data_IF_651942954753
#
_entry.id   IF_651942954753
#
_cell.length_a   1.000
_cell.length_b   1.000
_cell.length_c   1.000
_cell.angle_alpha   90.00
_cell.angle_beta   90.00
_cell.angle_gamma   90.00
#
_symmetry.space_group_name_H-M   'P 1'
#
loop_
_entity.id
_entity.type
_entity.pdbx_description
1 polymer ?
#
# COMPACT_ATOMS: atom_id res chain seq x y z
N UNK A 1 -77.76 44.36 -24.78
CA UNK A 1 -78.10 46.71 -24.38
C UNK A 1 -77.25 46.89 -22.98
N UNK A 2 -76.50 47.90 -22.50
CA UNK A 2 -75.65 47.69 -21.50
C UNK A 2 -74.69 46.66 -21.72
N UNK A 3 -73.33 47.40 -20.78
CA UNK A 3 -72.56 48.65 -21.68
C UNK A 3 -71.28 48.45 -20.72
N UNK A 4 -70.40 48.62 -21.56
CA UNK A 4 -68.84 48.85 -20.91
C UNK A 4 -68.79 50.06 -20.14
N UNK A 5 -67.86 49.98 -18.68
CA UNK A 5 -66.83 51.12 -17.85
C UNK A 5 -67.74 50.77 -16.49
N UNK A 6 -67.16 50.32 -15.64
CA UNK A 6 -66.32 50.84 -14.54
C UNK A 6 -65.11 50.31 -14.20
N UNK A 7 -63.97 51.17 -14.50
CA UNK A 7 -62.41 50.48 -13.84
C UNK A 7 -62.91 51.01 -12.58
N UNK A 8 -61.97 49.90 -11.46
CA UNK A 8 -61.51 50.36 -10.44
C UNK A 8 -60.46 49.62 -10.53
N UNK A 9 -58.81 50.39 -9.97
CA UNK A 9 -57.88 49.63 -9.88
C UNK A 9 -57.91 49.11 -8.20
N UNK A 10 -57.40 47.96 -7.80
CA UNK A 10 -56.90 47.70 -6.85
C UNK A 10 -55.40 47.11 -6.74
N UNK A 11 -54.72 47.49 -6.73
CA UNK A 11 -53.27 46.57 -6.66
C UNK A 11 -52.75 45.26 -6.17
N UNK A 12 -52.11 44.76 -6.57
CA UNK A 12 -51.73 43.45 -6.11
C UNK A 12 -51.27 43.57 -4.59
N UNK A 13 -51.96 42.60 -3.47
CA UNK A 13 -51.54 42.29 -2.21
C UNK A 13 -50.02 42.55 -1.92
N UNK A 14 -49.59 42.78 -0.63
CA UNK A 14 -48.44 43.05 -0.44
C UNK A 14 -47.52 41.95 -0.38
N UNK A 15 -45.97 42.28 -0.70
CA UNK A 15 -45.63 40.92 -0.14
C UNK A 15 -44.24 40.97 0.90
N UNK A 16 -45.02 39.96 1.55
CA UNK A 16 -44.68 39.36 2.49
C UNK A 16 -43.18 39.43 3.30
N UNK A 17 -42.76 40.31 4.36
CA UNK A 17 -40.90 40.40 4.23
C UNK A 17 -40.50 38.94 4.51
N UNK A 18 -39.60 38.74 3.92
CA UNK A 18 -38.26 37.83 3.45
C UNK A 18 -37.67 37.92 4.90
N UNK A 19 -37.66 37.09 5.66
CA UNK A 19 -36.90 36.74 7.19
C UNK A 19 -35.66 36.66 7.03
N UNK A 20 -34.63 37.59 7.07
CA UNK A 20 -33.61 37.18 7.11
C UNK A 20 -32.73 36.23 7.87
N UNK A 21 -31.66 35.51 7.04
CA UNK A 21 -31.17 33.61 7.15
C UNK A 21 -30.66 33.87 8.29
N UNK A 22 -31.16 33.15 9.71
CA UNK A 22 -30.66 32.71 10.51
C UNK A 22 -28.78 32.14 10.61
N UNK A 23 -28.40 32.68 11.05
CA UNK A 23 -26.70 31.85 10.79
C UNK A 23 -26.66 31.14 12.28
N UNK A 24 -26.26 29.76 11.60
CA UNK A 24 -25.91 28.49 12.63
C UNK A 24 -24.40 27.97 12.55
N UNK A 25 -23.91 28.51 13.83
CA UNK A 25 -22.58 27.59 14.24
C UNK A 25 -22.10 26.31 14.02
N UNK A 26 -21.52 25.44 13.47
CA UNK A 26 -21.07 24.26 13.59
C UNK A 26 -19.66 24.10 13.37
N UNK A 27 -19.50 23.17 14.55
CA UNK A 27 -17.82 22.63 14.60
C UNK A 27 -17.76 21.27 13.26
N UNK A 28 -16.39 21.56 12.57
CA UNK A 28 -15.96 20.37 11.51
C UNK A 28 -15.46 19.44 11.81
N UNK A 29 -14.61 18.95 12.83
CA UNK A 29 -14.07 17.59 13.79
C UNK A 29 -15.15 16.80 14.15
N UNK A 30 -16.41 17.56 14.91
CA UNK A 30 -16.97 16.77 15.77
C UNK A 30 -17.98 16.72 14.64
N UNK A 31 -18.48 17.04 13.15
CA UNK A 31 -19.74 17.37 12.70
C UNK A 31 -20.73 17.19 13.50
N UNK A 32 -21.07 17.43 14.25
CA UNK A 32 -22.40 18.26 14.72
C UNK A 32 -22.36 19.24 15.16
N UNK A 33 -23.98 19.86 15.15
CA UNK A 33 -24.08 21.17 16.19
C UNK A 33 -23.79 21.34 17.18
N UNK A 34 -23.06 22.74 17.61
CA UNK A 34 -22.31 22.38 18.73
C UNK A 34 -23.48 22.74 19.91
N UNK A 35 -23.87 21.39 21.30
CA UNK A 35 -24.57 21.75 21.87
C UNK A 35 -24.29 22.55 23.12
N UNK A 36 -22.84 23.05 23.59
CA UNK A 36 -22.56 24.55 23.87
C UNK A 36 -21.02 24.80 23.27
N UNK A 37 -21.88 26.32 23.90
CA UNK A 37 -20.12 27.13 23.18
C UNK A 37 -19.65 27.17 24.53
N UNK A 38 -18.25 28.19 24.60
CA UNK A 38 -17.60 28.69 25.41
C UNK A 38 -18.11 30.17 25.62
N UNK A 39 -18.17 31.17 26.57
CA UNK A 39 -18.62 32.53 27.00
C UNK A 39 -18.63 33.34 25.49
N UNK A 40 -17.54 33.20 24.90
CA UNK A 40 -16.97 34.08 23.61
C UNK A 40 -17.56 33.27 22.26
N UNK A 41 -18.08 32.23 22.40
CA UNK A 41 -19.44 31.85 21.53
C UNK A 41 -18.30 31.56 20.16
N UNK A 42 -17.27 31.10 20.26
CA UNK A 42 -16.24 31.25 19.16
C UNK A 42 -15.44 29.61 18.78
N UNK A 43 -15.87 28.52 19.86
CA UNK A 43 -14.86 27.62 20.05
C UNK A 43 -15.77 26.66 20.71
N UNK A 44 -15.95 25.53 19.82
CA UNK A 44 -16.05 24.16 20.73
C UNK A 44 -15.95 23.83 21.92
N UNK A 45 -16.89 23.38 22.72
CA UNK A 45 -15.94 22.93 23.98
C UNK A 45 -15.94 21.59 24.20
N UNK A 46 -16.16 20.62 23.19
CA UNK A 46 -15.35 19.56 23.12
C UNK A 46 -14.16 18.94 22.31
N UNK A 47 -13.89 19.87 21.77
CA UNK A 47 -12.53 19.53 21.16
C UNK A 47 -11.84 20.98 20.90
N UNK A 48 -12.55 22.08 21.45
CA UNK A 48 -11.36 23.10 21.62
C UNK A 48 -11.13 24.05 20.20
N UNK A 49 -11.82 23.44 19.08
CA UNK A 49 -11.76 23.82 18.07
C UNK A 49 -12.74 25.08 17.22
N UNK A 50 -12.25 26.03 16.52
CA UNK A 50 -12.94 27.38 16.31
C UNK A 50 -14.49 27.04 15.08
N UNK A 51 -15.74 27.90 15.96
CA UNK A 51 -16.72 27.37 15.25
C UNK A 51 -16.92 28.22 13.42
N UNK A 52 -17.01 27.51 12.48
CA UNK A 52 -17.24 28.11 11.55
C UNK A 52 -18.92 28.21 11.32
N UNK A 53 -19.28 29.32 10.59
CA UNK A 53 -20.64 30.46 9.93
C UNK A 53 -21.19 29.21 8.99
N UNK A 54 -22.30 28.74 9.43
CA UNK A 54 -22.75 27.74 8.31
C UNK A 54 -24.54 28.49 7.87
N UNK A 55 -24.75 28.72 6.08
CA UNK A 55 -26.16 29.57 5.98
C UNK A 55 -27.09 27.52 6.24
N UNK A 56 -27.96 28.02 6.92
CA UNK A 56 -28.81 26.79 6.78
C UNK A 56 -29.90 26.91 5.38
N UNK A 57 -30.05 25.49 4.57
CA UNK A 57 -30.38 25.29 3.84
C UNK A 57 -31.43 25.77 3.73
N UNK A 58 -32.07 26.67 2.67
CA UNK A 58 -33.34 27.35 2.12
C UNK A 58 -34.72 26.00 2.14
N UNK A 59 -35.45 25.15 2.85
CA UNK A 59 -36.33 24.33 2.88
C UNK A 59 -36.82 23.67 1.36
N UNK A 60 -36.47 22.62 1.36
CA UNK A 60 -36.83 21.98 -0.06
C UNK A 60 -38.37 22.24 -0.44
N UNK A 61 -38.13 22.75 -1.92
CA UNK A 61 -40.10 22.63 -2.11
C UNK A 61 -40.41 21.52 -2.90
N UNK A 62 -41.18 20.45 -2.47
CA UNK A 62 -41.82 19.57 -2.81
C UNK A 62 -42.01 20.04 -4.29
N UNK A 63 -41.43 18.83 -5.29
CA UNK A 63 -42.02 18.81 -6.91
C UNK A 63 -43.05 18.13 -6.71
N UNK A 64 -43.62 18.40 -7.86
CA UNK A 64 -45.23 17.65 -7.97
C UNK A 64 -44.61 16.61 -8.88
N UNK A 65 -45.18 15.12 -8.45
CA UNK A 65 -44.93 14.03 -9.79
C UNK A 65 -45.21 14.50 -10.96
N UNK A 66 -44.19 14.09 -11.88
CA UNK A 66 -44.46 14.36 -13.66
C UNK A 66 -44.01 12.73 -13.88
N UNK A 67 -44.99 12.38 -14.58
CA UNK A 67 -44.96 11.08 -15.67
C UNK A 67 -44.08 11.25 -16.63
N UNK A 68 -42.94 10.54 -16.92
CA UNK A 68 -41.70 10.24 -17.89
C UNK A 68 -42.12 9.56 -19.23
N UNK A 69 -42.28 10.37 -20.19
CA UNK A 69 -43.05 10.01 -21.51
C UNK A 69 -41.61 9.90 -22.45
N UNK A 70 -40.55 9.80 -22.09
CA UNK A 70 -39.31 9.13 -22.94
C UNK A 70 -38.91 9.99 -24.26
N UNK A 71 -39.39 11.15 -24.25
CA UNK A 71 -38.85 12.15 -25.44
C UNK A 71 -37.51 13.02 -25.30
N UNK A 72 -36.56 13.22 -26.31
CA UNK A 72 -35.61 13.46 -26.40
C UNK A 72 -35.40 14.59 -25.41
N UNK A 73 -36.18 15.81 -24.89
CA UNK A 73 -36.17 16.53 -23.94
C UNK A 73 -35.99 15.96 -22.64
N UNK A 74 -36.62 14.34 -22.29
CA UNK A 74 -36.86 13.67 -20.97
C UNK A 74 -35.35 13.61 -20.43
N UNK A 75 -34.80 12.87 -21.62
CA UNK A 75 -33.52 12.17 -21.20
C UNK A 75 -32.55 13.80 -20.99
N UNK A 76 -32.54 14.82 -21.76
CA UNK A 76 -31.72 15.64 -21.32
C UNK A 76 -31.54 16.34 -20.01
N UNK A 77 -33.33 16.62 -19.37
CA UNK A 77 -33.49 16.77 -18.32
C UNK A 77 -32.85 15.88 -17.39
N UNK A 78 -33.12 14.20 -17.62
CA UNK A 78 -32.30 13.21 -17.01
C UNK A 78 -30.75 13.64 -16.65
N UNK A 79 -30.11 13.87 -17.70
CA UNK A 79 -28.47 14.02 -17.22
C UNK A 79 -28.35 15.85 -16.67
N UNK A 80 -29.30 16.53 -16.89
CA UNK A 80 -28.79 17.60 -16.32
C UNK A 80 -29.84 17.64 -14.84
N UNK A 81 -30.55 16.89 -14.27
CA UNK A 81 -30.75 16.10 -12.83
C UNK A 81 -29.63 15.31 -12.56
N UNK A 82 -29.02 14.54 -13.07
CA UNK A 82 -27.29 13.72 -12.60
C UNK A 82 -26.87 14.77 -12.05
N UNK A 83 -26.21 15.60 -13.31
CA UNK A 83 -25.38 16.43 -13.18
C UNK A 83 -25.49 17.51 -12.20
N UNK A 84 -26.64 18.05 -11.73
CA UNK A 84 -27.04 18.85 -10.74
C UNK A 84 -26.58 17.72 -9.16
N UNK A 85 -27.51 16.59 -9.26
CA UNK A 85 -26.84 15.90 -8.09
C UNK A 85 -25.75 15.64 -7.99
N UNK A 86 -24.52 15.23 -8.77
CA UNK A 86 -23.32 15.12 -9.35
C UNK A 86 -22.14 16.33 -8.42
N UNK A 87 -23.16 17.56 -8.83
CA UNK A 87 -22.77 19.47 -7.88
C UNK A 87 -23.17 19.01 -6.66
N UNK A 88 -24.33 18.97 -6.02
CA UNK A 88 -24.97 19.14 -4.89
C UNK A 88 -24.44 18.02 -3.64
N UNK A 89 -23.55 16.83 -4.01
CA UNK A 89 -22.94 15.84 -3.37
C UNK A 89 -21.94 16.31 -2.66
N UNK A 90 -21.54 17.78 -2.86
CA UNK A 90 -20.63 18.70 -2.43
C UNK A 90 -19.51 18.00 -1.84
N UNK A 91 -18.33 17.91 -2.94
CA UNK A 91 -16.93 17.55 -2.91
C UNK A 91 -16.33 17.41 -4.17
N UNK A 92 -14.93 17.96 -4.22
CA UNK A 92 -14.17 18.14 -5.41
C UNK A 92 -14.22 16.75 -6.14
N UNK A 93 -14.55 16.87 -7.34
CA UNK A 93 -14.06 15.55 -7.76
C UNK A 93 -12.44 15.75 -8.22
N UNK A 94 -12.25 16.92 -8.04
CA UNK A 94 -10.82 17.47 -8.56
C UNK A 94 -10.16 18.02 -7.39
N UNK A 95 -9.71 16.53 -6.23
CA UNK A 95 -9.10 16.94 -5.16
C UNK A 95 -8.63 17.81 -4.84
N UNK A 96 -9.15 19.24 -4.11
CA UNK A 96 -8.58 20.19 -3.45
C UNK A 96 -7.39 19.91 -2.56
N UNK A 97 -6.13 20.33 -3.05
CA UNK A 97 -5.08 20.40 -2.00
C UNK A 97 -4.60 19.62 -1.78
N UNK A 98 -4.91 17.74 -1.38
CA UNK A 98 -4.85 16.56 -0.55
C UNK A 98 -4.97 15.48 -1.30
N UNK A 99 -4.21 15.19 -1.95
CA UNK A 99 -3.35 14.19 -2.43
C UNK A 99 -3.77 13.30 -3.13
N UNK A 100 -5.38 12.59 -3.08
CA UNK A 100 -5.46 11.07 -3.14
C UNK A 100 -5.92 10.52 -4.74
N UNK A 101 -6.72 11.57 -5.75
CA UNK A 101 -7.15 11.98 -6.98
C UNK A 101 -6.19 12.38 -8.14
N UNK A 102 -5.48 13.05 -8.12
CA UNK A 102 -4.28 13.69 -9.10
C UNK A 102 -3.85 13.13 -9.67
N UNK A 103 -3.38 12.99 -11.35
CA UNK A 103 -2.14 11.51 -11.85
C UNK A 103 -1.22 11.89 -11.62
N UNK A 104 -0.20 10.51 -11.01
CA UNK A 104 1.69 10.95 -10.88
C UNK A 104 1.49 12.06 -12.45
N UNK A 105 2.85 12.40 -12.29
CA UNK A 105 3.47 13.68 -12.44
C UNK A 105 4.18 12.44 -13.50
N UNK A 106 4.60 12.78 -14.84
CA UNK A 106 5.54 11.81 -15.70
C UNK A 106 7.01 11.70 -15.41
N UNK A 107 7.43 12.77 -14.24
CA UNK A 107 8.68 12.25 -14.15
C UNK A 107 8.70 11.05 -12.43
N UNK A 108 7.72 11.58 -11.59
CA UNK A 108 7.28 10.40 -10.50
C UNK A 108 7.18 8.79 -11.65
N UNK A 109 6.27 8.78 -12.68
CA UNK A 109 6.36 7.78 -13.17
C UNK A 109 7.55 7.26 -13.38
N UNK A 110 8.02 7.84 -14.48
CA UNK A 110 9.63 7.42 -14.92
C UNK A 110 10.51 7.19 -13.83
N UNK A 111 10.24 7.69 -12.56
CA UNK A 111 11.25 6.91 -11.28
C UNK A 111 10.52 5.69 -10.86
N UNK A 112 9.69 4.94 -11.58
CA UNK A 112 9.14 3.99 -11.25
C UNK A 112 10.08 3.12 -12.07
N UNK A 113 11.33 2.63 -11.82
CA UNK A 113 11.96 1.54 -12.70
C UNK A 113 11.58 0.09 -12.82
N UNK A 114 10.92 0.23 -14.34
CA UNK A 114 10.34 -0.68 -15.05
C UNK A 114 11.44 -1.96 -15.24
N UNK A 115 11.17 -3.39 -15.22
CA UNK A 115 12.33 -4.66 -15.14
C UNK A 115 11.26 -5.52 -15.88
N UNK A 116 11.73 -6.49 -16.58
CA UNK A 116 11.54 -7.81 -17.18
C UNK A 116 11.60 -8.52 -15.75
N UNK A 117 9.97 -9.33 -15.59
CA UNK A 117 9.52 -10.05 -14.60
C UNK A 117 10.94 -11.37 -14.74
N UNK A 118 11.28 -11.52 -13.39
CA UNK A 118 12.20 -12.93 -13.38
C UNK A 118 11.58 -13.59 -12.15
N UNK A 119 12.47 -14.75 -11.70
CA UNK A 119 11.75 -15.91 -10.76
C UNK A 119 11.44 -15.36 -9.39
N UNK A 120 11.88 -14.44 -8.65
CA UNK A 120 11.74 -13.68 -6.92
C UNK A 120 10.46 -12.89 -7.45
N UNK A 121 9.88 -12.43 -8.50
CA UNK A 121 9.01 -11.39 -9.11
C UNK A 121 7.51 -12.22 -9.78
N UNK A 122 7.64 -13.40 -10.14
CA UNK A 122 6.62 -14.30 -10.07
C UNK A 122 6.33 -15.46 -9.45
N UNK A 123 7.23 -15.73 -8.21
CA UNK A 123 7.17 -16.71 -7.40
C UNK A 123 7.13 -16.49 -5.84
N UNK A 124 5.84 -17.30 -5.37
CA UNK A 124 5.67 -16.74 -3.94
C UNK A 124 6.27 -18.15 -3.36
N UNK A 125 7.03 -17.89 -2.00
CA UNK A 125 7.98 -18.51 -1.34
C UNK A 125 7.47 -18.72 -0.14
N UNK A 126 6.75 -20.02 0.21
CA UNK A 126 6.31 -20.18 1.70
C UNK A 126 6.83 -21.39 2.64
N UNK A 127 7.42 -20.76 3.82
CA UNK A 127 8.72 -21.66 4.52
C UNK A 127 7.54 -22.07 5.81
N UNK A 128 7.01 -23.59 6.31
CA UNK A 128 6.10 -24.01 7.24
C UNK A 128 6.79 -24.48 7.88
N UNK A 129 7.04 -24.42 9.33
CA UNK A 129 7.76 -24.98 10.09
C UNK A 129 7.13 -26.26 10.80
N UNK A 130 6.94 -27.34 11.07
CA UNK A 130 6.54 -28.18 12.16
C UNK A 130 6.28 -27.58 13.16
N UNK A 131 4.78 -27.71 13.53
CA UNK A 131 4.45 -27.73 15.07
C UNK A 131 4.08 -26.09 15.07
N UNK A 132 4.19 -24.90 14.03
CA UNK A 132 4.63 -23.78 13.89
C UNK A 132 2.93 -23.40 13.05
N UNK A 133 2.43 -22.81 13.40
CA UNK A 133 1.20 -22.36 12.92
C UNK A 133 1.10 -21.56 12.36
N UNK A 134 1.17 -21.55 11.06
CA UNK A 134 1.17 -20.49 9.60
C UNK A 134 2.50 -20.55 8.70
N UNK A 135 2.22 -19.68 7.41
CA UNK A 135 3.39 -19.48 6.87
C UNK A 135 3.91 -18.59 6.85
N UNK A 136 5.72 -18.44 6.86
CA UNK A 136 6.43 -17.27 6.80
C UNK A 136 6.87 -17.51 5.07
N UNK A 137 6.99 -15.89 4.61
CA UNK A 137 7.02 -15.39 3.31
C UNK A 137 8.44 -15.50 3.31
N UNK A 138 9.44 -16.03 1.82
CA UNK A 138 10.20 -15.91 1.89
C UNK A 138 10.45 -15.21 -0.17
N UNK A 139 11.87 -14.84 0.16
CA UNK A 139 12.26 -14.35 -0.90
C UNK A 139 13.08 -14.94 -2.06
N UNK A 140 13.17 -15.74 -3.23
CA UNK A 140 13.61 -16.47 -3.82
C UNK A 140 14.83 -15.78 -4.22
N UNK A 141 16.44 -16.31 -4.57
CA UNK A 141 17.56 -15.96 -4.74
C UNK A 141 17.15 -15.75 -6.71
N UNK A 142 17.62 -14.92 -7.59
CA UNK A 142 18.26 -15.10 -8.88
C UNK A 142 19.36 -16.02 -9.23
N UNK A 143 19.51 -17.25 -8.28
CA UNK A 143 20.66 -18.00 -8.33
C UNK A 143 19.94 -19.61 -7.83
N UNK A 144 20.88 -20.46 -8.64
CA UNK A 144 19.78 -22.01 -8.24
C UNK A 144 18.54 -21.46 -8.62
N UNK A 145 18.28 -23.23 -8.37
CA UNK A 145 16.86 -23.77 -8.47
C UNK A 145 15.99 -22.94 -8.07
N UNK A 146 14.54 -22.77 -8.00
CA UNK A 146 13.83 -22.14 -7.03
C UNK A 146 12.40 -23.46 -7.11
N UNK A 147 13.12 -24.48 -6.13
CA UNK A 147 12.13 -25.56 -5.95
C UNK A 147 11.81 -25.72 -4.65
N UNK A 148 10.39 -26.64 -4.44
CA UNK A 148 10.21 -26.85 -3.54
C UNK A 148 11.13 -27.85 -2.30
N UNK A 149 11.18 -28.00 -1.12
CA UNK A 149 11.74 -28.78 -0.45
C UNK A 149 10.78 -29.52 0.88
N UNK A 150 10.40 -30.79 0.82
CA UNK A 150 9.50 -31.02 1.83
C UNK A 150 10.62 -31.68 2.82
N UNK A 151 9.31 -32.03 4.16
CA UNK A 151 10.44 -32.79 5.57
C UNK A 151 11.28 -32.57 5.53
N UNK A 152 12.31 -31.48 5.20
CA UNK A 152 13.74 -31.63 5.90
C UNK A 152 13.80 -30.86 6.89
N UNK A 153 15.14 -31.51 7.78
CA UNK A 153 15.32 -31.22 8.57
C UNK A 153 16.06 -29.63 8.57
N UNK A 154 16.35 -28.93 9.38
CA UNK A 154 16.62 -27.61 9.46
C UNK A 154 17.77 -27.46 10.45
N UNK A 155 19.17 -26.41 9.57
CA UNK A 155 19.85 -26.71 10.84
C UNK A 155 20.27 -24.72 10.72
N UNK A 156 20.78 -24.29 11.93
CA UNK A 156 21.67 -23.09 12.05
C UNK A 156 22.99 -23.58 12.05
N UNK A 157 23.54 -22.57 10.77
CA UNK A 157 24.83 -22.67 10.26
C UNK A 157 26.04 -22.18 11.33
N UNK A 158 27.00 -22.61 11.82
CA UNK A 158 28.17 -22.02 12.48
C UNK A 158 29.23 -22.18 11.77
N UNK A 159 29.81 -21.16 11.65
CA UNK A 159 29.27 -19.47 11.71
C UNK A 159 28.44 -19.31 11.29
N UNK A 160 27.18 -18.21 12.03
CA UNK A 160 26.06 -18.12 11.44
C UNK A 160 26.39 -17.47 10.41
N UNK A 161 27.16 -16.60 9.70
CA UNK A 161 27.25 -16.12 8.74
C UNK A 161 27.46 -16.25 7.79
N UNK A 162 28.02 -17.64 7.74
CA UNK A 162 28.32 -18.57 6.90
C UNK A 162 29.54 -17.78 5.65
N UNK A 163 30.43 -17.11 6.46
CA UNK A 163 31.49 -16.31 5.75
C UNK A 163 32.73 -17.08 5.60
N UNK A 164 33.05 -17.87 6.58
CA UNK A 164 33.95 -19.09 7.27
C UNK A 164 33.60 -20.38 6.71
N UNK A 165 34.50 -21.58 6.65
CA UNK A 165 33.87 -22.45 6.40
C UNK A 165 33.13 -23.27 7.98
N UNK A 166 32.30 -24.01 7.92
CA UNK A 166 31.41 -24.38 8.89
C UNK A 166 32.19 -25.33 9.83
N UNK A 167 31.95 -24.82 11.16
CA UNK A 167 31.98 -25.84 12.15
C UNK A 167 31.68 -27.12 12.34
N UNK A 168 29.74 -27.34 11.90
CA UNK A 168 28.74 -28.17 12.05
C UNK A 168 28.47 -28.71 10.68
N UNK A 169 30.05 -28.49 9.71
CA UNK A 169 29.51 -28.98 8.26
C UNK A 169 28.98 -30.37 8.53
N UNK A 170 29.41 -31.54 8.68
CA UNK A 170 28.91 -32.74 9.26
C UNK A 170 27.32 -33.15 9.39
N UNK A 171 26.79 -31.77 10.10
CA UNK A 171 25.24 -32.07 10.06
C UNK A 171 24.33 -31.36 9.48
N UNK A 172 25.24 -30.89 8.33
CA UNK A 172 24.13 -29.79 7.07
C UNK A 172 23.89 -31.10 5.97
N UNK A 173 23.80 -32.12 6.12
CA UNK A 173 23.96 -32.88 5.02
C UNK A 173 22.18 -33.12 4.76
N UNK A 174 21.92 -32.88 3.64
CA UNK A 174 20.19 -32.86 3.07
C UNK A 174 19.51 -32.40 4.35
N UNK A 175 19.95 -31.09 4.52
CA UNK A 175 18.99 -30.27 6.27
C UNK A 175 18.93 -28.81 4.75
N UNK A 176 18.29 -28.24 5.45
CA UNK A 176 17.74 -26.40 5.23
C UNK A 176 18.80 -25.99 6.09
N UNK A 177 19.61 -24.86 6.03
CA UNK A 177 20.82 -24.48 6.44
C UNK A 177 19.95 -23.04 6.68
N UNK A 178 20.06 -22.70 7.68
CA UNK A 178 19.91 -21.08 8.06
C UNK A 178 21.17 -20.70 8.69
N UNK A 179 21.25 -19.23 7.80
CA UNK A 179 22.29 -18.30 8.41
C UNK A 179 21.86 -16.61 7.87
N UNK A 180 23.09 -15.50 8.62
CA UNK A 180 22.58 -14.99 8.40
C UNK A 180 23.29 -13.59 7.15
N UNK A 181 22.10 -13.20 6.82
CA UNK A 181 23.30 -11.88 5.36
C UNK A 181 24.67 -11.41 6.50
N UNK A 182 25.73 -11.10 5.51
CA UNK A 182 26.94 -10.69 5.73
C UNK A 182 28.02 -11.27 5.43
N UNK A 183 29.47 -10.40 5.68
CA UNK A 183 30.56 -11.31 5.97
C UNK A 183 30.74 -11.93 4.51
N UNK A 184 30.07 -12.46 3.56
CA UNK A 184 30.73 -12.57 1.85
C UNK A 184 29.39 -12.42 1.33
N UNK A 185 29.73 -12.90 -0.02
CA UNK A 185 28.61 -12.75 -0.81
C UNK A 185 27.40 -13.84 -1.02
N UNK A 186 26.42 -13.31 -1.15
CA UNK A 186 25.59 -14.83 -0.98
C UNK A 186 25.31 -16.42 -1.59
N UNK A 187 25.88 -16.13 -3.16
CA UNK A 187 26.37 -17.20 -3.69
C UNK A 187 27.76 -17.72 -3.03
N UNK A 188 28.59 -17.27 -2.61
CA UNK A 188 29.63 -17.78 -2.01
C UNK A 188 28.88 -18.76 -0.80
N UNK A 189 28.70 -18.19 0.47
CA UNK A 189 28.04 -18.81 1.27
C UNK A 189 27.07 -20.20 1.19
N UNK A 190 25.76 -19.66 -0.11
CA UNK A 190 25.27 -20.85 -0.16
C UNK A 190 26.36 -21.98 -1.08
N UNK A 191 27.42 -21.39 -1.87
CA UNK A 191 28.08 -22.79 -2.27
C UNK A 191 28.76 -23.58 -1.18
N UNK A 192 29.19 -22.86 0.15
CA UNK A 192 29.64 -23.43 1.27
C UNK A 192 28.61 -24.41 1.85
N UNK A 193 27.86 -23.88 1.55
CA UNK A 193 26.92 -24.88 2.21
C UNK A 193 26.15 -26.27 1.71
N UNK A 194 26.10 -25.99 0.29
CA UNK A 194 26.00 -26.78 -0.93
C UNK A 194 27.05 -28.58 -0.94
N UNK A 195 28.07 -27.46 -0.79
CA UNK A 195 29.74 -28.39 -0.54
C UNK A 195 29.58 -29.24 1.03
N UNK A 196 29.03 -28.69 1.99
CA UNK A 196 28.63 -29.41 3.03
C UNK A 196 27.52 -30.22 2.87
N UNK A 197 27.07 -30.22 1.85
CA UNK A 197 26.17 -30.95 1.67
C UNK A 197 24.19 -30.77 1.59
N UNK A 198 24.22 -29.27 1.84
CA UNK A 198 23.13 -29.16 2.33
C UNK A 198 21.63 -28.86 1.14
N UNK A 199 20.71 -29.19 1.30
CA UNK A 199 19.56 -29.25 0.36
C UNK A 199 18.97 -28.22 0.25
N UNK A 200 19.30 -26.86 0.78
CA UNK A 200 18.47 -25.84 0.58
C UNK A 200 19.20 -24.84 1.48
N UNK A 201 19.40 -23.93 1.43
CA UNK A 201 19.54 -22.30 2.17
C UNK A 201 18.44 -21.34 2.52
N UNK A 202 18.46 -21.03 3.48
CA UNK A 202 17.86 -19.71 4.38
C UNK A 202 18.59 -18.71 4.83
N UNK A 203 18.58 -17.60 3.94
CA UNK A 203 19.47 -16.48 4.24
C UNK A 203 18.29 -15.67 5.31
N UNK A 204 18.86 -15.05 6.11
CA UNK A 204 18.09 -14.66 7.54
C UNK A 204 18.73 -12.55 7.30
N UNK A 205 17.98 -11.94 6.52
CA UNK A 205 18.09 -10.44 6.89
C UNK A 205 18.44 -10.01 8.13
N UNK A 206 19.35 -8.51 7.97
CA UNK A 206 20.02 -8.45 9.19
C UNK A 206 19.25 -6.69 9.45
N UNK A 207 18.62 -6.58 8.78
CA UNK A 207 17.67 -5.08 8.69
C UNK A 207 16.35 -5.27 8.86
N UNK A 208 15.68 -4.68 9.72
CA UNK A 208 14.12 -4.69 9.76
C UNK A 208 13.39 -4.10 8.29
N UNK A 209 13.69 -4.47 7.10
CA UNK A 209 13.13 -4.13 6.22
C UNK A 209 12.58 -5.82 5.01
N UNK A 210 11.69 -5.12 4.38
CA UNK A 210 11.08 -6.50 3.32
C UNK A 210 12.08 -7.21 2.23
N UNK A 211 12.35 -8.48 2.98
CA UNK A 211 13.76 -9.00 2.01
C UNK A 211 13.57 -8.89 0.40
N UNK A 212 14.87 -8.74 0.01
CA UNK A 212 14.78 -8.44 -1.29
C UNK A 212 15.40 -9.96 -2.30
N UNK A 213 15.25 -9.54 -3.63
CA UNK A 213 16.07 -10.75 -4.34
C UNK A 213 17.41 -10.75 -4.40
N UNK A 214 18.07 -11.85 -3.89
CA UNK A 214 19.27 -12.52 -3.60
C UNK A 214 19.98 -12.17 -5.34
N UNK A 215 21.02 -11.12 -5.55
CA UNK A 215 21.68 -11.33 -6.58
C UNK A 215 23.06 -11.88 -6.70
N UNK A 216 23.47 -12.15 -7.86
CA UNK A 216 25.24 -12.58 -7.78
C UNK A 216 25.54 -11.35 -8.10
N UNK A 217 26.65 -10.66 -7.08
CA UNK A 217 27.15 -9.67 -7.81
C UNK A 217 28.73 -9.85 -8.59
N UNK A 218 29.04 -10.87 -7.96
CA UNK A 218 30.68 -11.66 -8.81
C UNK A 218 30.40 -13.08 -9.74
N UNK A 219 29.44 -13.98 -10.10
CA UNK A 219 29.86 -14.34 -11.41
C UNK A 219 29.68 -15.75 -10.52
N UNK A 220 29.88 -16.06 -8.99
CA UNK A 220 29.68 -17.18 -8.80
C UNK A 220 28.78 -18.13 -8.39
N UNK A 221 27.35 -17.95 -8.87
CA UNK A 221 26.39 -18.67 -9.00
C UNK A 221 26.17 -19.43 -9.60
N UNK A 222 27.36 -19.65 -10.77
CA UNK A 222 27.08 -20.92 -12.08
C UNK A 222 27.41 -22.16 -11.80
N UNK A 223 27.84 -22.68 -9.78
CA UNK A 223 27.98 -23.66 -9.86
C UNK A 223 27.02 -24.23 -8.58
N UNK A 224 26.20 -23.22 -8.13
CA UNK A 224 25.02 -23.05 -7.07
C UNK A 224 23.93 -23.91 -7.86
N UNK A 225 24.09 -25.22 -7.23
CA UNK A 225 22.58 -26.23 -7.80
C UNK A 225 21.46 -26.55 -6.38
N UNK A 226 21.73 -25.81 -5.38
CA UNK A 226 20.74 -25.95 -4.34
C UNK A 226 20.03 -24.52 -4.01
N UNK A 227 18.32 -24.68 -3.50
CA UNK A 227 17.68 -23.27 -3.38
C UNK A 227 18.19 -22.47 -2.31
N UNK A 228 18.18 -21.45 -2.72
CA UNK A 228 18.42 -20.24 -1.60
C UNK A 228 17.16 -19.09 -1.63
N UNK A 229 16.80 -19.07 -0.33
CA UNK A 229 16.06 -18.38 -0.01
C UNK A 229 16.00 -17.39 0.60
N UNK A 230 15.85 -15.62 0.52
CA UNK A 230 15.60 -15.06 2.33
C UNK A 230 14.21 -14.55 2.96
N UNK A 231 15.08 -14.78 4.29
CA UNK A 231 13.53 -14.31 5.31
C UNK A 231 14.37 -13.03 5.86
N UNK A 232 12.74 -12.28 6.24
CA UNK A 232 13.19 -11.00 6.73
C UNK A 232 13.69 -11.18 8.57
N UNK A 233 14.51 -10.15 8.57
CA UNK A 233 14.91 -9.93 10.21
C UNK A 233 14.21 -10.29 11.48
N UNK A 234 12.71 -9.85 11.34
CA UNK A 234 11.94 -10.12 12.19
C UNK A 234 11.34 -11.34 12.53
N UNK A 235 11.34 -11.74 11.29
CA UNK A 235 10.87 -13.77 11.72
C UNK A 235 11.71 -14.15 11.60
N UNK A 236 13.16 -14.42 10.89
CA UNK A 236 14.31 -15.11 10.83
C UNK A 236 14.89 -15.04 12.27
N UNK A 237 14.80 -14.17 13.20
CA UNK A 237 15.70 -13.60 14.38
C UNK A 237 14.48 -15.04 15.23
N UNK A 238 12.88 -14.73 15.40
CA UNK A 238 11.85 -15.70 15.99
C UNK A 238 12.76 -17.27 15.37
N UNK A 239 13.00 -17.57 14.28
CA UNK A 239 13.10 -18.63 13.94
C UNK A 239 14.28 -19.19 14.26
N UNK A 240 15.41 -18.91 14.51
CA UNK A 240 16.58 -18.91 14.88
C UNK A 240 16.59 -19.15 16.28
N UNK A 241 16.02 -18.48 17.25
CA UNK A 241 16.04 -18.52 18.52
C UNK A 241 15.03 -19.57 18.42
N UNK A 242 13.90 -20.34 17.91
CA UNK A 242 13.38 -21.27 18.29
C UNK A 242 13.98 -22.77 17.64
N UNK A 243 14.90 -22.28 16.85
CA UNK A 243 15.87 -23.42 16.27
C UNK A 243 16.61 -23.94 17.46
N UNK A 244 17.25 -22.96 17.98
CA UNK A 244 18.60 -23.24 19.25
C UNK A 244 18.00 -23.96 20.36
N UNK A 245 16.75 -23.49 20.46
CA UNK A 245 15.62 -23.81 22.32
C UNK A 245 15.44 -25.60 21.48
N UNK A 246 15.47 -25.99 20.30
CA UNK A 246 14.88 -27.66 20.18
C UNK A 246 16.31 -28.33 19.50
N UNK A 247 17.45 -27.84 20.26
CA UNK A 247 18.19 -28.65 19.29
C UNK A 247 18.60 -30.01 19.44
N UNK A 248 18.40 -30.28 20.54
CA UNK A 248 18.07 -31.80 20.21
C UNK A 248 17.01 -33.07 19.65
N UNK A 249 15.74 -32.27 19.32
CA UNK A 249 14.43 -32.87 19.16
C UNK A 249 14.59 -32.72 17.56
N UNK A 250 15.59 -31.98 16.98
CA UNK A 250 15.60 -32.07 15.11
C UNK A 250 13.93 -31.43 14.78
N UNK A 251 14.22 -30.14 14.28
CA UNK A 251 13.01 -29.44 13.80
C UNK A 251 13.34 -29.36 12.23
N UNK A 252 12.21 -29.95 11.62
CA UNK A 252 11.70 -30.28 10.16
C UNK A 252 11.08 -29.23 9.77
N UNK A 253 11.16 -29.03 8.59
CA UNK A 253 10.25 -27.52 7.76
C UNK A 253 10.18 -27.96 5.88
N UNK A 254 8.92 -27.69 5.96
CA UNK A 254 8.67 -27.38 4.26
C UNK A 254 8.69 -26.07 3.48
N UNK A 255 9.66 -26.06 2.43
CA UNK A 255 9.70 -24.96 1.51
C UNK A 255 8.91 -24.91 0.66
N UNK A 256 7.30 -24.47 0.59
CA UNK A 256 6.78 -24.42 -1.06
C UNK A 256 6.84 -23.10 -1.50
N UNK A 257 7.68 -24.08 -2.81
CA UNK A 257 7.03 -22.93 -4.37
C UNK A 257 6.15 -22.57 -5.32
N UNK A 258 5.15 -21.85 -4.98
CA UNK A 258 4.46 -21.94 -5.62
C UNK A 258 4.68 -21.04 -6.80
N UNK A 259 5.01 -21.63 -8.29
CA UNK A 259 4.74 -20.56 -9.46
C UNK A 259 3.59 -19.89 -10.09
N UNK A 260 3.97 -18.93 -10.67
CA UNK A 260 2.78 -18.19 -11.34
C UNK A 260 1.88 -17.89 -10.28
N UNK A 261 2.39 -17.20 -8.83
CA UNK A 261 1.17 -17.40 -8.09
C UNK A 261 0.90 -15.61 -7.21
N UNK A 262 2.16 -15.13 -8.82
CA UNK A 262 1.59 -13.45 -8.51
C UNK A 262 1.09 -12.81 -10.12
N UNK A 263 -0.44 -12.11 -9.51
CA UNK A 263 -1.19 -11.47 -10.63
C UNK A 263 -1.36 -10.30 -10.29
N UNK A 264 -1.33 -9.78 -11.55
CA UNK A 264 -1.41 -7.68 -11.27
C UNK A 264 -3.03 -8.28 -10.79
N UNK A 265 -3.11 -7.11 -10.03
CA UNK A 265 -4.84 -6.82 -9.46
C UNK A 265 -5.29 -5.96 -10.15
N UNK A 266 -4.82 -5.31 -11.20
CA UNK A 266 -5.40 -4.15 -12.15
C UNK A 266 -5.95 -5.07 -13.08
N UNK A 267 -5.13 -5.93 -13.69
CA UNK A 267 -5.95 -6.75 -14.99
C UNK A 267 -6.49 -8.14 -14.20
N UNK A 268 -5.81 -8.60 -13.46
CA UNK A 268 -6.01 -10.40 -12.83
C UNK A 268 -5.45 -11.71 -13.79
N UNK A 269 -4.56 -10.74 -14.33
CA UNK A 269 -3.52 -11.74 -15.28
C UNK A 269 -2.05 -12.19 -14.55
N UNK A 270 -1.71 -13.11 -14.82
CA UNK A 270 -0.69 -13.48 -14.16
C UNK A 270 0.75 -12.50 -14.50
N UNK A 271 2.01 -12.50 -13.80
CA UNK A 271 2.96 -11.57 -14.20
C UNK A 271 3.98 -12.84 -14.67
N UNK A 272 3.79 -13.12 -15.65
CA UNK A 272 5.18 -14.72 -16.02
C UNK A 272 6.43 -13.63 -16.15
N UNK A 273 7.30 -14.86 -16.16
CA UNK A 273 8.42 -14.19 -16.47
C UNK A 273 9.37 -13.83 -17.98
N UNK A 274 10.34 -12.56 -17.80
CA UNK A 274 10.24 -11.81 -18.88
C UNK A 274 9.13 -10.72 -19.53
N UNK A 275 7.94 -10.61 -18.57
CA UNK A 275 6.83 -9.47 -18.72
C UNK A 275 7.17 -8.42 -17.88
N UNK A 276 6.87 -7.41 -19.09
CA UNK A 276 7.46 -5.95 -18.33
C UNK A 276 6.76 -5.60 -17.08
N UNK A 277 7.19 -5.49 -15.61
CA UNK A 277 6.79 -5.21 -14.79
C UNK A 277 7.59 -4.06 -13.88
N UNK A 278 6.68 -3.54 -13.26
CA UNK A 278 6.87 -2.16 -12.71
C UNK A 278 6.71 -2.33 -11.07
N UNK A 279 7.37 -1.92 -10.10
CA UNK A 279 7.43 -2.14 -8.57
C UNK A 279 7.03 -0.24 -8.10
N UNK A 280 5.95 -0.35 -6.83
CA UNK A 280 5.71 0.82 -6.28
C UNK A 280 7.26 1.05 -5.72
N UNK A 281 6.60 2.24 -4.55
CA UNK A 281 7.99 2.41 -3.53
C UNK A 281 7.61 1.26 -2.30
N UNK A 282 6.42 1.31 -2.04
CA UNK A 282 5.90 0.15 -1.20
C UNK A 282 6.26 -1.50 -1.69
N UNK A 283 6.68 -1.48 -2.86
CA UNK A 283 7.15 -3.08 -3.05
C UNK A 283 5.98 -3.95 -3.99
N UNK A 284 4.96 -3.50 -4.29
CA UNK A 284 3.43 -3.79 -4.61
C UNK A 284 4.23 -3.98 -6.35
N UNK A 285 4.51 -4.97 -6.70
CA UNK A 285 4.30 -5.29 -8.05
C UNK A 285 2.75 -4.94 -8.91
N UNK A 286 3.06 -4.95 -10.65
CA UNK A 286 1.49 -4.65 -11.51
C UNK A 286 2.79 -4.58 -13.00
N UNK A 287 1.99 -5.34 -13.97
CA UNK A 287 2.42 -5.05 -15.45
C UNK A 287 2.75 -3.71 -15.57
N UNK A 288 3.37 -3.06 -16.05
CA UNK A 288 4.10 -1.81 -16.07
C UNK A 288 2.73 -0.96 -17.11
N UNK A 289 2.24 -1.49 -18.33
CA UNK A 289 0.90 -0.96 -18.88
C UNK A 289 0.10 -0.79 -18.32
N UNK A 290 -0.79 -1.95 -17.32
CA UNK A 290 -1.66 -1.47 -16.42
C UNK A 290 -1.58 -0.65 -15.37
N UNK A 291 -0.11 -0.24 -14.62
CA UNK A 291 0.36 0.67 -13.15
C UNK A 291 0.29 2.23 -14.02
N UNK A 292 0.54 1.80 -15.57
CA UNK A 292 0.87 3.12 -16.16
C UNK A 292 -0.49 3.95 -16.17
N UNK A 293 -1.75 3.01 -16.88
CA UNK A 293 -3.05 3.51 -16.85
C UNK A 293 -3.69 4.33 -15.41
N UNK A 294 -3.15 3.09 -14.54
CA UNK A 294 -3.90 3.67 -13.38
C UNK A 294 -3.18 4.60 -12.71
N UNK A 295 -2.26 5.15 -13.07
CA UNK A 295 -1.39 6.46 -12.69
C UNK A 295 -1.45 7.41 -12.97
N UNK A 296 -2.21 7.40 -14.21
CA UNK A 296 -2.60 8.81 -15.18
C UNK A 296 -4.08 9.09 -14.22
N UNK A 297 -4.94 8.35 -13.51
CA UNK A 297 -6.26 8.56 -12.77
C UNK A 297 -5.86 8.89 -10.98
N UNK A 298 -4.88 8.32 -10.97
CA UNK A 298 -4.58 8.33 -9.06
C UNK A 298 -3.19 8.22 -8.53
N UNK A 299 -2.39 9.02 -8.28
CA UNK A 299 -1.14 8.69 -7.52
C UNK A 299 -0.18 7.99 -7.03
N UNK A 300 -1.41 6.90 -6.25
CA UNK A 300 -1.15 5.64 -5.55
C UNK A 300 -1.34 4.77 -5.95
N UNK A 301 -0.53 3.34 -5.03
CA UNK A 301 -0.74 2.21 -4.94
C UNK A 301 -1.90 1.49 -4.94
N UNK A 302 -3.07 0.62 -5.99
CA UNK A 302 -3.77 -0.24 -6.04
C UNK A 302 -4.07 -0.75 -4.75
N UNK A 303 -2.84 -1.63 -4.14
CA UNK A 303 -3.06 -2.13 -3.34
C UNK A 303 -2.94 -1.65 -1.29
N UNK A 304 -2.31 -1.09 -1.65
CA UNK A 304 -2.35 -0.01 0.13
C UNK A 304 -2.38 1.21 -0.29
N UNK A 305 -2.55 1.84 -1.40
CA UNK A 305 -2.23 3.18 -1.67
C UNK A 305 -1.39 3.94 -1.29
N UNK A 306 -0.25 3.69 -0.55
CA UNK A 306 0.72 4.26 -0.49
C UNK A 306 0.79 5.13 -2.20
N UNK A 307 1.31 6.84 -1.61
CA UNK A 307 1.21 7.72 -2.97
C UNK A 307 2.85 7.95 -3.60
N UNK A 308 3.32 7.78 -4.73
CA UNK A 308 4.64 7.42 -5.46
C UNK A 308 5.67 9.17 -5.15
N UNK A 309 4.48 10.05 -5.19
CA UNK A 309 5.05 11.36 -4.43
C UNK A 309 5.78 11.24 -2.65
N UNK A 310 5.63 10.33 -2.25
CA UNK A 310 5.87 10.14 -0.73
C UNK A 310 7.53 10.96 -0.29
N UNK A 311 7.65 12.22 -0.82
CA UNK A 311 8.64 12.46 0.30
C UNK A 311 8.68 14.22 0.96
N UNK A 312 9.28 14.40 2.03
CA UNK A 312 9.42 15.69 2.55
C UNK A 312 8.81 17.17 2.41
N UNK A 313 7.28 17.68 3.25
CA UNK A 313 7.06 18.81 3.76
C UNK A 313 8.17 19.16 4.68
N UNK A 314 9.37 19.84 4.24
CA UNK A 314 10.49 20.61 5.14
C UNK A 314 9.15 22.06 5.59
N UNK A 315 8.74 21.83 5.95
CA UNK A 315 7.89 23.76 6.79
C UNK A 315 8.91 24.11 7.69
N UNK A 316 8.91 24.97 7.64
CA UNK A 316 10.43 25.80 8.49
C UNK A 316 9.22 26.43 9.90
N UNK A 317 9.84 25.98 10.82
CA UNK A 317 9.17 26.45 11.82
C UNK A 317 10.31 26.15 12.85
N UNK A 318 11.22 27.22 13.14
CA UNK A 318 12.05 27.03 14.54
C UNK A 318 10.72 27.34 15.40
N UNK A 319 10.69 26.06 16.26
CA UNK A 319 10.65 26.42 18.04
C UNK A 319 9.95 25.25 18.67
N UNK A 320 10.95 24.07 19.25
CA UNK A 320 10.97 23.39 20.77
C UNK A 320 9.75 22.39 20.48
N UNK A 321 9.38 21.31 20.08
CA UNK A 321 9.42 20.10 20.96
C UNK A 321 10.24 18.85 21.06
N UNK A 322 10.87 18.76 21.81
CA UNK A 322 11.92 17.11 21.84
C UNK A 322 10.76 15.79 21.85
N UNK A 323 10.24 15.59 20.34
CA UNK A 323 9.81 14.22 20.60
C UNK A 323 9.58 13.96 19.05
N UNK A 324 11.01 13.93 18.01
CA UNK A 324 10.96 13.64 16.81
C UNK A 324 11.87 12.92 16.61
N UNK A 325 12.03 11.97 17.39
CA UNK A 325 12.80 10.52 17.25
C UNK A 325 12.04 9.49 17.01
N UNK A 326 10.63 9.17 15.90
CA UNK A 326 9.93 8.63 16.22
C UNK A 326 9.05 8.28 14.53
N UNK A 327 10.03 8.72 14.19
CA UNK A 327 9.19 8.94 12.40
C UNK A 327 10.24 9.07 11.50
N UNK A 328 11.11 8.11 10.87
CA UNK A 328 11.64 7.48 9.85
C UNK A 328 11.59 8.23 8.78
N UNK A 329 12.55 8.92 8.36
CA UNK A 329 12.64 9.63 7.10
C UNK A 329 13.81 9.13 6.35
N UNK A 330 13.51 7.62 5.83
CA UNK A 330 14.57 7.36 4.86
C UNK A 330 14.11 7.55 3.29
N UNK A 331 14.83 8.28 2.32
CA UNK A 331 14.21 8.92 0.98
C UNK A 331 14.87 7.55 0.25
N UNK A 332 13.92 6.93 -0.01
CA UNK A 332 14.09 5.84 -1.19
C UNK A 332 14.52 5.81 -2.52
N UNK A 333 14.80 7.00 -2.74
CA UNK A 333 16.01 7.04 -4.13
C UNK A 333 17.65 6.51 -3.88
N UNK A 334 17.91 6.65 -2.34
CA UNK A 334 18.74 6.09 -1.88
C UNK A 334 19.49 4.77 -2.06
N UNK A 335 17.88 3.72 -2.37
CA UNK A 335 18.07 2.79 -2.72
C UNK A 335 18.65 1.84 -3.90
N UNK A 336 18.65 2.56 -4.77
CA UNK A 336 18.55 2.64 -6.75
C UNK A 336 20.17 3.13 -6.94
N UNK A 337 20.80 3.68 -5.53
CA UNK A 337 22.15 4.00 -6.28
C UNK A 337 23.22 3.01 -5.88
#
# INVERSE_FOLDING_TARGET
MASFDDLAFTGPPAVDAIAAPTVELFCRDCNEAPQSTTSDGKRCLVCGCELERRQAAAATQSIPGALFDGSETSVQELQAMVMRMLTQIGGDWNGGDNGARRPASDEAVKNLGSFAADQASTIEVAVMVKDIKGEVIAIPGNFGPCESLKERNVVVADPFDGANPFRNANEMKDKIVVMARGGCTFARKVLRAQNSGAAGVIIIQTLDIWPYTMTDSTGESKSVTIPAFMMSAKVGNGFVEFLRGKQDEGVSADIIVRKDARECVICQVEMSIGMKVTRMPCQHMFHTACLHEWLQIGNSCPICRVEIAAKRTAHNSSSTSRNAQQRGDFAWSEWFS
#
